data_IF_340986659726
#
_entry.id   IF_340986659726
#
_cell.length_a   1.000
_cell.length_b   1.000
_cell.length_c   1.000
_cell.angle_alpha   90.00
_cell.angle_beta   90.00
_cell.angle_gamma   90.00
#
_symmetry.space_group_name_H-M   'P 1'
#
loop_
_entity.id
_entity.type
_entity.pdbx_description
1 polymer ?
#
# COMPACT_ATOMS: atom_id res chain seq x y z
N UNK A 1 17.43 1.63 7.72
CA UNK A 1 17.19 -0.03 7.88
C UNK A 1 15.93 -0.40 7.61
N UNK A 2 15.51 -1.23 6.44
CA UNK A 2 13.95 -1.82 6.30
C UNK A 2 14.02 -2.94 6.80
N UNK A 3 12.49 -2.60 7.45
CA UNK A 3 11.84 -3.44 8.55
C UNK A 3 11.44 -4.93 7.65
N UNK A 4 11.24 -6.33 8.27
CA UNK A 4 11.13 -7.50 7.85
C UNK A 4 10.13 -7.88 8.29
N UNK A 5 8.94 -8.19 6.91
CA UNK A 5 7.96 -8.84 7.56
C UNK A 5 8.05 -10.60 7.74
N UNK A 6 7.58 -11.49 8.56
CA UNK A 6 7.40 -12.72 9.09
C UNK A 6 6.39 -13.49 8.81
N UNK A 7 6.41 -14.17 7.86
CA UNK A 7 5.37 -15.25 7.68
C UNK A 7 5.47 -16.38 7.27
N UNK A 8 5.13 -17.66 8.56
CA UNK A 8 5.86 -18.59 8.62
C UNK A 8 5.10 -19.86 6.96
N UNK A 9 3.83 -19.04 6.89
CA UNK A 9 3.42 -20.04 5.58
C UNK A 9 3.91 -19.74 4.16
N UNK A 10 4.63 -18.95 4.14
CA UNK A 10 5.28 -18.39 2.98
C UNK A 10 6.67 -18.02 2.91
N UNK A 11 7.47 -19.23 2.40
CA UNK A 11 8.99 -18.85 2.19
C UNK A 11 9.18 -17.20 1.76
N UNK A 12 9.96 -16.53 2.61
CA UNK A 12 10.64 -15.50 3.09
C UNK A 12 11.37 -15.18 1.59
N UNK A 13 11.94 -16.07 1.12
CA UNK A 13 12.71 -15.80 -0.15
C UNK A 13 11.62 -15.18 -1.51
N UNK A 14 10.07 -16.23 -1.54
CA UNK A 14 9.72 -15.87 -2.22
C UNK A 14 8.90 -14.16 -2.18
N UNK A 15 9.17 -13.34 -1.08
CA UNK A 15 8.52 -12.17 -1.48
C UNK A 15 9.95 -11.37 -1.39
N UNK A 16 10.96 -11.70 -1.64
CA UNK A 16 12.14 -10.78 -1.86
C UNK A 16 12.49 -11.37 -3.25
N UNK A 17 12.33 -12.26 -3.74
CA UNK A 17 12.86 -12.64 -5.51
C UNK A 17 11.36 -11.81 -5.94
N UNK A 18 11.42 -10.85 -5.76
CA UNK A 18 10.99 -9.77 -6.48
C UNK A 18 11.75 -9.45 -8.18
N UNK A 19 11.02 -9.05 -9.11
CA UNK A 19 11.48 -8.64 -9.89
C UNK A 19 12.30 -7.45 -9.71
N UNK A 20 13.32 -6.96 -10.87
CA UNK A 20 13.43 -5.86 -10.40
C UNK A 20 12.70 -4.29 -10.17
N UNK A 21 12.84 -3.52 -9.11
CA UNK A 21 12.69 -2.77 -8.49
C UNK A 21 12.20 -1.45 -9.53
N UNK A 22 10.41 -1.23 -9.58
CA UNK A 22 10.45 0.00 -10.38
C UNK A 22 8.38 0.41 -10.84
N UNK A 23 8.66 1.33 -11.46
CA UNK A 23 6.89 1.86 -11.53
C UNK A 23 6.65 1.67 -13.20
N UNK A 24 5.73 1.66 -13.51
CA UNK A 24 5.24 2.32 -14.98
C UNK A 24 4.60 3.30 -14.46
N UNK A 25 4.43 4.64 -15.41
CA UNK A 25 4.23 5.88 -15.38
C UNK A 25 3.49 6.09 -16.68
N UNK A 26 1.75 6.62 -16.90
CA UNK A 26 1.16 6.87 -18.03
C UNK A 26 0.24 7.55 -17.87
N UNK A 27 -0.19 8.64 -19.17
CA UNK A 27 -1.07 9.09 -18.79
C UNK A 27 -2.36 8.82 -19.37
N UNK A 28 -3.37 8.92 -18.95
CA UNK A 28 -4.95 8.75 -19.46
C UNK A 28 -5.99 9.71 -19.31
N UNK A 29 -5.71 10.61 -20.88
CA UNK A 29 -6.24 11.37 -20.54
C UNK A 29 -6.41 12.74 -19.64
N UNK A 30 -7.00 13.24 -18.48
CA UNK A 30 -6.75 14.35 -17.93
C UNK A 30 -5.52 14.33 -16.21
N UNK A 31 -5.40 12.85 -16.21
CA UNK A 31 -4.86 12.31 -15.36
C UNK A 31 -3.35 11.20 -15.49
N UNK A 32 -2.81 10.94 -14.61
CA UNK A 32 -1.39 10.13 -14.44
C UNK A 32 -1.68 8.83 -14.12
N UNK A 33 -1.37 8.04 -14.03
CA UNK A 33 -1.21 6.70 -13.45
C UNK A 33 -0.09 6.01 -13.08
N UNK A 34 0.27 5.32 -12.26
CA UNK A 34 1.73 5.05 -11.90
C UNK A 34 1.32 3.73 -10.81
N UNK A 35 1.91 2.60 -11.60
CA UNK A 35 2.23 1.17 -10.71
C UNK A 35 3.61 1.07 -10.43
N UNK A 36 3.65 0.54 -9.21
CA UNK A 36 4.94 0.64 -8.46
C UNK A 36 5.13 -0.83 -8.10
N UNK A 37 6.43 -1.45 -8.21
CA UNK A 37 6.89 -2.89 -7.81
C UNK A 37 8.25 -3.00 -7.15
N UNK A 38 7.95 -3.26 -6.17
CA UNK A 38 9.28 -3.78 -5.38
C UNK A 38 9.12 -4.78 -4.23
N UNK A 39 10.08 -5.69 -3.18
CA UNK A 39 9.91 -6.08 -2.51
C UNK A 39 8.53 -5.79 -1.40
N UNK A 40 8.01 -6.27 -0.89
CA UNK A 40 6.99 -6.26 0.09
C UNK A 40 7.32 -5.36 1.27
N UNK A 41 8.33 -5.12 1.67
CA UNK A 41 9.01 -4.43 2.87
C UNK A 41 9.02 -3.01 2.30
N UNK A 42 9.73 -2.91 1.11
CA UNK A 42 9.59 -1.42 0.16
C UNK A 42 8.75 -0.77 -0.08
N UNK A 43 7.70 -1.50 -0.75
CA UNK A 43 6.71 -1.10 -1.12
C UNK A 43 5.80 -0.51 -0.28
N UNK A 44 5.46 -1.65 1.14
CA UNK A 44 4.81 -0.74 2.51
C UNK A 44 5.49 0.39 3.08
N UNK A 45 6.93 0.38 2.68
CA UNK A 45 7.82 1.73 3.34
C UNK A 45 7.43 2.86 2.13
N UNK A 46 7.42 2.64 1.11
CA UNK A 46 7.04 3.00 0.02
C UNK A 46 5.74 4.06 0.38
N UNK A 47 4.97 3.10 0.96
CA UNK A 47 3.47 3.83 0.73
C UNK A 47 3.47 5.09 1.82
N UNK A 48 4.28 4.32 2.67
CA UNK A 48 4.46 5.43 4.48
C UNK A 48 5.09 6.83 3.89
N UNK A 49 5.76 6.41 3.12
CA UNK A 49 6.69 7.86 2.94
C UNK A 49 6.12 8.36 1.81
N UNK A 50 5.89 8.01 0.28
CA UNK A 50 5.10 8.37 -0.11
C UNK A 50 3.64 9.59 0.38
N UNK A 51 3.12 9.01 1.46
CA UNK A 51 1.54 9.23 1.90
C UNK A 51 2.12 10.80 2.33
N UNK A 52 3.36 11.40 2.85
CA UNK A 52 3.55 12.36 3.62
C UNK A 52 3.40 13.84 1.88
N UNK A 53 3.01 13.58 0.95
CA UNK A 53 3.07 14.25 -0.24
C UNK A 53 1.58 14.49 -0.36
N UNK A 54 0.35 13.77 0.15
CA UNK A 54 -0.93 14.36 0.21
C UNK A 54 -1.23 15.31 1.33
N UNK A 55 -2.06 15.87 0.88
CA UNK A 55 -2.61 17.08 1.94
C UNK A 55 -2.25 17.27 3.42
N UNK A 56 -2.91 17.87 4.56
CA UNK A 56 -3.16 18.13 5.66
C UNK A 56 -4.12 16.56 5.96
N UNK A 57 -5.53 17.07 5.37
CA UNK A 57 -6.07 15.65 6.03
C UNK A 57 -6.94 14.78 4.25
N UNK A 58 -7.13 13.58 4.60
CA UNK A 58 -7.38 12.76 3.94
C UNK A 58 -8.53 12.18 3.86
N UNK A 59 -9.28 11.53 3.04
CA UNK A 59 -9.96 10.23 3.36
C UNK A 59 -9.22 9.22 3.06
N UNK A 60 -9.61 8.17 3.96
CA UNK A 60 -8.54 6.52 3.81
C UNK A 60 -10.56 5.41 3.54
N UNK A 61 -9.86 4.68 2.97
CA UNK A 61 -10.65 3.09 3.22
C UNK A 61 -9.20 1.99 3.18
N UNK A 62 -9.92 0.90 4.40
CA UNK A 62 -9.47 -0.17 4.85
C UNK A 62 -10.36 -1.31 4.17
N UNK A 63 -9.75 -2.34 3.93
CA UNK A 63 -10.05 -3.41 3.22
C UNK A 63 -9.23 -5.03 3.62
N UNK A 64 -10.03 -5.48 4.26
CA UNK A 64 -9.45 -7.06 4.67
C UNK A 64 -9.99 -8.11 3.84
N UNK A 65 -8.96 -8.33 2.52
CA UNK A 65 -9.87 -9.60 1.59
C UNK A 65 -10.20 -10.90 2.48
N UNK A 66 -9.53 -11.11 3.79
CA UNK A 66 -9.91 -12.22 4.62
C UNK A 66 -10.78 -12.35 5.17
N UNK A 67 -11.47 -11.10 5.90
CA UNK A 67 -12.37 -10.86 6.80
C UNK A 67 -14.13 -10.61 6.21
N UNK A 68 -13.49 -9.96 4.89
CA UNK A 68 -14.71 -9.04 3.73
C UNK A 68 -14.85 -8.04 4.33
N UNK A 69 -14.38 -7.42 5.33
CA UNK A 69 -14.76 -6.34 6.27
C UNK A 69 -13.57 -5.21 5.90
N UNK A 70 -14.60 -3.91 5.51
CA UNK A 70 -13.95 -2.33 4.85
C UNK A 70 -14.29 -1.34 5.89
N UNK A 71 -13.39 -0.16 6.10
CA UNK A 71 -13.82 0.64 6.81
C UNK A 71 -12.86 1.37 6.12
N UNK A 72 -13.91 3.12 6.32
CA UNK A 72 -13.82 4.29 5.78
C UNK A 72 -13.59 5.18 6.71
N UNK A 73 -13.22 6.03 6.36
CA UNK A 73 -13.29 7.78 6.96
C UNK A 73 -12.98 8.93 6.27
N UNK A 74 -13.55 10.22 6.35
CA UNK A 74 -13.29 11.35 5.61
C UNK A 74 -12.75 12.27 6.52
N UNK A 75 -11.87 12.86 5.72
CA UNK A 75 -11.14 14.26 6.93
C UNK A 75 -10.60 13.64 7.88
N UNK A 76 -9.42 12.74 7.36
CA UNK A 76 -8.79 12.57 8.96
C UNK A 76 -7.21 13.33 8.67
N UNK A 77 -6.50 13.78 9.83
CA UNK A 77 -5.38 14.69 10.04
C UNK A 77 -4.47 13.41 9.36
N UNK A 78 -3.36 13.91 8.30
CA UNK A 78 -2.45 12.81 8.07
C UNK A 78 -1.63 12.45 8.62
N UNK A 79 -1.06 13.46 9.77
CA UNK A 79 -0.31 12.55 11.05
C UNK A 79 -1.05 11.67 11.45
N UNK A 80 -2.07 11.23 11.92
CA UNK A 80 -2.75 10.20 12.78
C UNK A 80 -3.22 9.16 12.01
N UNK A 81 -3.45 9.07 10.44
CA UNK A 81 -2.97 8.16 9.42
C UNK A 81 -1.28 7.79 9.43
N UNK A 82 -0.92 8.62 9.45
CA UNK A 82 0.96 7.89 9.00
C UNK A 82 1.27 6.83 10.37
N UNK A 83 0.37 7.67 11.47
CA UNK A 83 0.94 7.28 12.75
C UNK A 83 0.45 5.60 12.57
N UNK A 84 -0.79 5.57 12.22
CA UNK A 84 -1.63 4.47 11.86
C UNK A 84 -0.50 3.35 10.80
N UNK A 85 -0.49 3.38 9.69
CA UNK A 85 0.75 2.62 8.57
C UNK A 85 1.50 2.57 9.24
N UNK A 86 2.84 3.49 10.25
CA UNK A 86 3.86 3.20 10.58
C UNK A 86 3.52 1.99 11.96
N UNK A 87 2.79 1.70 12.07
CA UNK A 87 2.33 0.25 13.39
C UNK A 87 1.78 -0.65 11.98
N UNK A 88 1.43 -0.63 11.50
CA UNK A 88 1.04 -1.81 10.47
C UNK A 88 2.01 -2.44 9.55
N UNK A 89 2.86 -1.60 9.19
CA UNK A 89 4.12 -1.71 8.35
C UNK A 89 4.57 -3.02 8.51
N UNK A 90 5.23 -3.52 9.70
CA UNK A 90 5.23 -5.18 9.84
C UNK A 90 4.22 -6.25 9.40
N UNK A 91 2.81 -6.18 9.86
CA UNK A 91 2.07 -7.16 9.49
C UNK A 91 1.11 -6.82 7.75
N UNK A 92 1.18 -5.87 7.63
CA UNK A 92 0.82 -5.28 5.91
C UNK A 92 1.73 -6.52 5.67
N UNK A 93 3.47 -6.34 5.24
CA UNK A 93 4.33 -6.85 4.41
C UNK A 93 4.25 -8.17 4.55
N UNK A 94 3.91 -8.75 6.38
CA UNK A 94 3.92 -10.00 6.47
C UNK A 94 3.13 -10.60 5.97
N UNK A 95 1.68 -10.19 5.96
CA UNK A 95 0.42 -11.22 5.15
C UNK A 95 0.17 -10.81 3.66
N UNK A 96 0.07 -9.47 3.69
CA UNK A 96 -0.74 -9.16 2.51
C UNK A 96 -2.01 -9.32 2.86
N UNK A 97 -3.04 -9.09 1.31
CA UNK A 97 -4.10 -9.63 1.48
C UNK A 97 -5.07 -8.11 1.82
N UNK A 98 -4.97 -7.07 2.34
CA UNK A 98 -5.06 -6.06 2.36
C UNK A 98 -5.20 -4.51 1.37
N UNK A 99 -6.27 -4.21 1.28
CA UNK A 99 -6.06 -2.79 0.30
C UNK A 99 -6.45 -1.37 1.76
N UNK A 100 -5.28 -1.07 1.15
CA UNK A 100 -5.48 0.35 1.98
C UNK A 100 -4.81 1.53 1.03
N UNK A 101 -6.50 2.60 0.83
CA UNK A 101 -6.37 3.60 -0.41
C UNK A 101 -6.33 5.05 0.77
N UNK A 102 -5.91 5.71 0.71
CA UNK A 102 -5.68 7.36 0.67
C UNK A 102 -6.29 7.70 -0.32
N UNK A 103 -7.25 9.01 -0.43
CA UNK A 103 -7.17 9.80 -1.40
C UNK A 103 -7.38 11.09 -0.61
N UNK A 104 -7.35 12.24 -1.90
CA UNK A 104 -7.51 13.71 -1.92
C UNK A 104 -8.12 14.03 -3.09
N UNK A 105 -8.77 15.32 -3.17
CA UNK A 105 -9.47 15.62 -4.50
C UNK A 105 -8.41 15.55 -5.72
N UNK A 106 -7.20 15.25 -5.78
CA UNK A 106 -6.29 15.74 -6.63
C UNK A 106 -5.33 14.17 -6.67
N UNK A 107 -4.89 13.45 -5.88
CA UNK A 107 -4.52 12.18 -5.98
C UNK A 107 -4.71 11.01 -4.97
N UNK A 108 -4.32 10.00 -5.53
CA UNK A 108 -5.27 9.07 -4.47
C UNK A 108 -3.68 7.80 -4.90
N UNK A 109 -3.63 7.20 -3.37
CA UNK A 109 -2.00 6.17 -3.18
C UNK A 109 -3.06 5.17 -2.48
N UNK A 110 -2.71 3.94 -3.29
CA UNK A 110 -3.11 2.15 -2.54
C UNK A 110 -2.14 1.36 -2.31
N UNK A 111 -2.30 0.70 -1.33
CA UNK A 111 -1.66 -0.05 -0.96
C UNK A 111 -2.04 -1.35 -1.85
N UNK A 112 -1.78 -1.76 -3.07
CA UNK A 112 -2.88 -3.25 -2.99
C UNK A 112 -2.73 -4.78 -2.53
N UNK A 113 -3.90 -5.90 -2.43
CA UNK A 113 -3.53 -6.85 -1.65
C UNK A 113 -2.17 -7.46 -1.67
N UNK A 114 -2.09 -7.46 -2.77
CA UNK A 114 -0.63 -7.92 -4.07
C UNK A 114 0.71 -7.54 -2.97
N UNK A 115 0.48 -6.21 -2.67
CA UNK A 115 1.31 -5.43 -2.06
C UNK A 115 2.57 -4.89 -3.09
N UNK A 116 1.50 -4.29 -4.21
CA UNK A 116 2.00 -3.17 -4.88
C UNK A 116 1.57 -1.94 -4.73
N UNK A 117 1.96 -0.68 -5.34
CA UNK A 117 1.06 0.47 -5.11
C UNK A 117 0.42 0.54 -6.46
N UNK A 118 -0.87 0.97 -6.09
CA UNK A 118 -1.25 1.67 -7.47
C UNK A 118 -1.47 3.37 -7.21
N UNK A 119 -1.28 4.56 -7.91
CA UNK A 119 -1.28 5.88 -7.87
C UNK A 119 -1.99 6.45 -8.98
N UNK A 120 -2.99 7.26 -8.30
CA UNK A 120 -3.80 8.26 -9.31
C UNK A 120 -3.57 9.28 -9.13
N UNK A 121 -3.50 10.63 -10.00
CA UNK A 121 -3.16 11.84 -10.09
C UNK A 121 -3.53 12.76 -11.04
N UNK A 122 -3.96 14.12 -10.49
CA UNK A 122 -4.21 14.84 -11.90
C UNK A 122 -2.78 15.50 -12.57
N UNK A 123 -1.48 15.71 -11.68
CA UNK A 123 -0.42 15.80 -12.34
C UNK A 123 1.07 15.13 -12.14
N UNK A 124 1.28 15.41 -12.95
CA UNK A 124 2.92 14.07 -13.37
C UNK A 124 3.39 14.16 -12.02
N UNK A 125 3.23 14.89 -10.96
CA UNK A 125 4.29 15.09 -9.87
C UNK A 125 5.34 13.68 -9.42
N UNK A 126 4.31 12.48 -9.20
CA UNK A 126 4.94 11.28 -9.24
C UNK A 126 5.69 10.53 -10.04
N UNK A 127 6.03 11.45 -11.08
CA UNK A 127 6.93 10.56 -11.58
C UNK A 127 8.31 11.00 -11.06
N UNK A 128 8.60 12.23 -10.66
CA UNK A 128 9.81 12.70 -10.06
C UNK A 128 9.81 12.18 -8.56
N UNK A 129 8.68 12.04 -7.92
CA UNK A 129 8.75 11.56 -6.64
C UNK A 129 9.50 10.37 -6.51
N UNK A 130 9.15 9.45 -7.06
CA UNK A 130 9.10 8.34 -7.51
C UNK A 130 10.42 7.27 -7.90
N UNK A 131 11.15 8.59 -9.01
CA UNK A 131 12.20 8.68 -9.26
C UNK A 131 13.39 8.97 -8.19
N UNK A 132 12.83 10.02 -7.40
CA UNK A 132 13.58 10.76 -5.92
C UNK A 132 13.82 9.49 -5.07
N UNK A 133 13.15 8.68 -4.96
CA UNK A 133 12.89 7.47 -4.57
C UNK A 133 14.04 6.21 -5.34
N UNK A 134 14.72 6.25 -5.93
CA UNK A 134 15.60 5.77 -6.68
C UNK A 134 15.00 4.23 -7.45
N UNK A 135 13.42 4.63 -7.54
CA UNK A 135 12.65 3.94 -8.44
C UNK A 135 13.32 3.92 -10.04
N UNK A 136 13.30 3.05 -11.18
CA UNK A 136 13.45 3.29 -12.33
C UNK A 136 12.17 2.96 -12.95
N UNK A 137 11.82 3.81 -14.07
CA UNK A 137 10.64 3.95 -14.99
C UNK A 137 10.69 3.11 -16.23
N UNK A 138 9.90 2.10 -16.47
CA UNK A 138 9.89 0.65 -17.13
C UNK A 138 8.34 0.59 -17.91
N UNK A 139 8.95 0.50 -19.11
CA UNK A 139 7.64 -0.12 -19.93
C UNK A 139 6.38 -0.75 -19.58
N UNK A 140 6.91 -1.98 -18.35
CA UNK A 140 5.80 -2.82 -18.27
C UNK A 140 6.98 -3.38 -16.47
N UNK A 141 5.97 -3.54 -15.48
CA UNK A 141 6.69 -4.69 -14.47
C UNK A 141 6.45 -6.27 -14.68
N UNK A 142 8.00 -7.10 -13.87
CA UNK A 142 7.60 -7.85 -14.08
C UNK A 142 6.26 -8.78 -13.61
N UNK A 143 5.76 -10.20 -13.70
CA UNK A 143 4.75 -10.85 -13.53
C UNK A 143 4.44 -11.05 -12.07
N UNK A 144 4.02 -10.37 -11.05
CA UNK A 144 4.14 -11.01 -9.51
C UNK A 144 2.83 -11.51 -9.09
N UNK A 145 2.38 -12.73 -10.64
CA UNK A 145 0.86 -13.38 -10.20
C UNK A 145 1.33 -14.62 -8.78
N UNK A 146 2.42 -14.78 -8.76
CA UNK A 146 2.76 -15.29 -7.10
C UNK A 146 2.33 -14.90 -6.28
N UNK A 147 1.59 -13.18 -6.16
CA UNK A 147 1.33 -12.35 -4.83
C UNK A 147 -0.11 -12.67 -4.95
N UNK A 148 -0.97 -13.25 -6.07
CA UNK A 148 -2.35 -13.57 -5.74
C UNK A 148 -2.48 -14.82 -5.48
N UNK A 149 -1.90 -15.38 -4.04
CA UNK A 149 -2.19 -16.80 -4.06
C UNK A 149 -2.96 -17.27 -2.92
N UNK A 150 -3.28 -18.15 -2.76
CA UNK A 150 -4.15 -18.45 -1.29
C UNK A 150 -3.82 -18.25 0.26
N UNK A 151 -2.46 -17.82 0.02
CA UNK A 151 -2.03 -16.99 1.19
C UNK A 151 -2.72 -16.01 1.64
N UNK A 152 -3.22 -14.96 0.86
CA UNK A 152 -3.63 -13.74 0.75
C UNK A 152 -4.76 -13.97 1.72
N UNK A 153 -5.25 -14.97 1.63
CA UNK A 153 -6.72 -15.57 2.04
C UNK A 153 -6.33 -16.75 3.49
N UNK A 154 -5.29 -16.68 3.46
CA UNK A 154 -4.73 -17.48 4.90
C UNK A 154 -5.34 -16.77 5.92
N UNK A 155 -5.92 -16.94 7.35
CA UNK A 155 -6.17 -16.16 8.95
C UNK A 155 -4.89 -15.92 8.97
N UNK A 156 -4.57 -14.54 9.20
CA UNK A 156 -3.75 -13.42 9.49
C UNK A 156 -4.54 -12.85 11.35
N UNK A 157 -4.26 -13.38 12.43
CA UNK A 157 -4.97 -12.42 13.41
C UNK A 157 -4.43 -11.66 14.32
N UNK A 158 -2.98 -11.71 13.91
CA UNK A 158 -2.31 -10.43 14.16
C UNK A 158 -2.61 -9.66 13.61
N UNK A 159 -2.67 -9.35 11.90
CA UNK A 159 -2.81 -8.36 11.22
C UNK A 159 -4.67 -8.31 11.22
N UNK A 160 -5.76 -9.02 11.71
CA UNK A 160 -6.55 -8.39 11.74
C UNK A 160 -6.93 -7.32 13.04
N UNK A 161 -5.79 -8.03 13.97
CA UNK A 161 -6.18 -7.30 15.17
C UNK A 161 -5.68 -5.87 14.86
N UNK A 162 -4.22 -5.76 14.03
CA UNK A 162 -3.85 -4.53 13.80
C UNK A 162 -5.04 -3.64 12.91
N UNK A 163 -5.55 -3.89 12.27
CA UNK A 163 -6.47 -3.53 11.20
C UNK A 163 -7.48 -2.62 12.10
N UNK A 164 -8.30 -3.58 13.08
CA UNK A 164 -9.52 -3.31 13.67
C UNK A 164 -8.54 -1.95 15.01
N UNK A 165 -7.64 -2.21 15.44
CA UNK A 165 -7.10 -1.11 16.36
C UNK A 165 -6.74 0.31 15.62
N UNK A 166 -6.34 -0.04 14.46
CA UNK A 166 -6.14 1.20 13.47
C UNK A 166 -7.19 2.05 13.13
N UNK A 167 -8.28 1.21 12.72
CA UNK A 167 -9.90 1.16 12.60
C UNK A 167 -10.20 2.11 13.72
N UNK A 168 -10.13 1.90 15.08
CA UNK A 168 -10.60 2.17 16.11
C UNK A 168 -9.77 3.56 16.50
N UNK A 169 -8.51 3.53 16.21
CA UNK A 169 -7.59 5.01 16.55
C UNK A 169 -8.45 6.09 16.00
N UNK A 170 -8.25 5.48 14.19
CA UNK A 170 -8.82 6.82 13.20
C UNK A 170 -10.37 6.59 13.33
N UNK A 171 -11.02 5.99 14.17
CA UNK A 171 -12.53 6.67 14.10
C UNK A 171 -13.10 6.19 12.73
N UNK A 172 -12.60 5.24 11.93
CA UNK A 172 -12.97 4.65 10.80
C UNK A 172 -14.28 3.69 11.00
N UNK A 173 -15.47 3.98 10.15
CA UNK A 173 -16.78 3.14 10.06
C UNK A 173 -16.38 1.99 9.40
N UNK A 174 -16.97 1.13 10.03
CA UNK A 174 -17.34 -0.40 9.45
C UNK A 174 -18.22 -0.36 8.66
N UNK A 175 -18.20 -0.66 7.40
CA UNK A 175 -19.01 -1.40 6.30
C UNK A 175 -19.03 -2.47 6.35
#
# INVERSE_FOLDING_TARGET
MLFRGRNPEVSVWRRFRSGVDGFTFDKDGDHYEAYVGANAERVVDLFYTLSEQLGPAIDCVVSDLRSETSWHGESIALPDVRDAIARLKVPLATYGGVEFTLYTPDDQITLTPQLELFIYSRTDKWLYLLQGKGLEERAALADRSWRSQAWDRAPAPTLSAAIAAAAERLALTQE
#
